data_IF_069858149247
#
_entry.id   IF_069858149247
#
_cell.length_a   1.000
_cell.length_b   1.000
_cell.length_c   1.000
_cell.angle_alpha   90.00
_cell.angle_beta   90.00
_cell.angle_gamma   90.00
#
_symmetry.space_group_name_H-M   'P 1'
#
loop_
_entity.id
_entity.type
_entity.pdbx_description
1 polymer ?
#
# COMPACT_ATOMS: atom_id res chain seq x y z
N UNK A 1 -58.89 28.45 28.24
CA UNK A 1 -60.34 27.83 29.21
C UNK A 1 -61.18 28.51 28.03
N UNK A 2 -62.43 27.74 28.29
CA UNK A 2 -63.70 28.04 27.04
C UNK A 2 -64.43 29.20 27.33
N UNK A 3 -64.93 29.43 25.81
CA UNK A 3 -66.35 28.91 25.74
C UNK A 3 -66.76 29.95 24.38
N UNK A 4 -67.59 28.89 23.48
CA UNK A 4 -68.21 29.00 22.26
C UNK A 4 -69.63 29.57 23.05
N UNK A 5 -70.39 30.12 21.94
CA UNK A 5 -71.69 30.03 21.31
C UNK A 5 -72.70 31.49 21.38
N UNK A 6 -73.77 31.33 20.41
CA UNK A 6 -74.80 32.50 20.36
C UNK A 6 -74.12 33.62 19.41
N UNK A 7 -75.00 33.18 17.96
CA UNK A 7 -76.11 32.34 17.24
C UNK A 7 -77.14 33.74 17.41
N UNK A 8 -77.63 34.38 16.05
CA UNK A 8 -78.67 34.75 15.00
C UNK A 8 -79.74 36.09 15.00
N UNK A 9 -79.94 37.05 14.29
CA UNK A 9 -81.05 37.56 13.28
C UNK A 9 -80.74 38.40 12.61
N UNK A 10 -81.55 38.63 11.45
CA UNK A 10 -82.71 38.20 10.71
C UNK A 10 -82.49 38.77 9.49
N UNK A 11 -83.97 37.43 8.89
CA UNK A 11 -84.63 37.86 7.37
C UNK A 11 -85.01 39.03 7.32
N UNK A 12 -85.23 39.59 5.98
CA UNK A 12 -86.30 39.03 5.06
C UNK A 12 -86.02 39.96 3.24
N UNK A 13 -85.75 39.44 2.76
CA UNK A 13 -86.90 39.26 1.43
C UNK A 13 -86.98 40.58 0.07
N UNK A 14 -86.55 41.16 -0.86
CA UNK A 14 -87.23 40.70 -2.15
C UNK A 14 -86.82 40.60 -3.51
N UNK A 15 -87.42 39.96 -4.28
CA UNK A 15 -87.67 38.61 -5.51
C UNK A 15 -87.40 39.75 -6.70
N UNK A 16 -86.94 39.07 -8.10
CA UNK A 16 -87.52 38.78 -9.20
C UNK A 16 -86.44 39.02 -10.25
N UNK A 17 -85.96 38.42 -11.06
CA UNK A 17 -86.21 38.38 -12.55
C UNK A 17 -84.78 38.80 -13.43
N UNK A 18 -84.20 37.28 -13.82
CA UNK A 18 -83.35 37.42 -14.99
C UNK A 18 -82.81 35.88 -14.97
N UNK A 19 -83.20 34.89 -15.72
CA UNK A 19 -82.51 33.75 -15.76
C UNK A 19 -81.60 33.77 -17.21
N UNK A 20 -80.14 33.45 -16.99
CA UNK A 20 -79.53 32.32 -17.91
C UNK A 20 -77.69 32.26 -18.15
N UNK A 21 -77.71 31.33 -17.87
CA UNK A 21 -76.10 31.00 -18.34
C UNK A 21 -74.77 30.94 -17.50
N UNK A 22 -74.47 30.64 -17.09
CA UNK A 22 -73.06 30.38 -16.98
C UNK A 22 -72.53 29.07 -16.71
N UNK A 23 -72.42 27.99 -17.30
CA UNK A 23 -72.01 26.77 -17.04
C UNK A 23 -70.87 26.30 -15.66
N UNK A 24 -71.42 25.66 -14.92
CA UNK A 24 -70.03 24.86 -13.84
C UNK A 24 -69.84 24.16 -14.69
N UNK A 25 -68.53 24.62 -15.21
CA UNK A 25 -67.18 23.36 -15.75
C UNK A 25 -65.94 24.03 -15.28
N UNK A 26 -65.81 25.33 -14.78
CA UNK A 26 -64.68 25.54 -14.62
C UNK A 26 -63.88 25.15 -13.06
N UNK A 27 -64.39 24.43 -12.10
CA UNK A 27 -63.81 24.38 -10.81
C UNK A 27 -63.89 22.94 -10.65
N UNK A 28 -63.60 22.16 -11.18
CA UNK A 28 -62.74 20.63 -11.23
C UNK A 28 -61.08 20.55 -12.13
N UNK A 29 -60.84 21.23 -12.64
CA UNK A 29 -59.70 21.22 -13.50
C UNK A 29 -58.47 21.88 -13.28
N UNK A 30 -58.35 22.72 -11.67
CA UNK A 30 -57.81 23.48 -10.48
C UNK A 30 -57.20 23.23 -9.58
N UNK A 31 -57.94 21.56 -9.37
CA UNK A 31 -57.26 21.00 -8.13
C UNK A 31 -56.43 19.56 -8.50
N UNK A 32 -56.36 19.69 -9.86
CA UNK A 32 -55.34 18.09 -10.32
C UNK A 32 -53.94 18.92 -10.83
N UNK A 33 -53.34 19.50 -10.40
CA UNK A 33 -52.13 20.46 -11.36
C UNK A 33 -50.71 20.57 -10.31
N UNK A 34 -51.26 19.70 -9.05
CA UNK A 34 -50.19 19.74 -7.86
C UNK A 34 -49.48 18.78 -7.34
N UNK A 35 -49.35 17.82 -8.45
CA UNK A 35 -49.12 16.15 -7.80
C UNK A 35 -48.22 16.17 -9.55
N UNK A 36 -46.93 15.79 -9.24
CA UNK A 36 -45.71 15.30 -9.14
C UNK A 36 -45.57 15.34 -11.09
N UNK A 37 -44.81 16.82 -11.32
CA UNK A 37 -44.31 16.64 -12.27
C UNK A 37 -43.11 15.55 -12.77
N UNK A 38 -42.83 14.57 -13.40
CA UNK A 38 -42.05 13.88 -13.19
C UNK A 38 -40.34 14.58 -13.32
N UNK A 39 -40.07 14.74 -11.96
CA UNK A 39 -38.29 14.99 -12.12
C UNK A 39 -37.59 14.69 -12.93
N UNK A 40 -37.20 15.70 -13.42
CA UNK A 40 -36.22 15.47 -14.81
C UNK A 40 -35.15 14.82 -14.54
N UNK A 41 -34.37 14.20 -15.98
CA UNK A 41 -33.35 13.12 -15.49
C UNK A 41 -31.87 13.63 -14.90
N UNK A 42 -31.77 14.64 -15.74
CA UNK A 42 -30.75 15.63 -14.86
C UNK A 42 -30.63 15.89 -13.81
N UNK A 43 -32.23 16.32 -13.19
CA UNK A 43 -32.63 16.47 -11.50
C UNK A 43 -31.86 15.15 -10.91
N UNK A 44 -32.77 13.91 -11.03
CA UNK A 44 -32.20 12.67 -10.83
C UNK A 44 -30.90 12.31 -10.24
N UNK A 45 -30.17 12.58 -11.41
CA UNK A 45 -28.61 12.26 -11.25
C UNK A 45 -27.73 12.98 -10.63
N UNK A 46 -28.40 14.34 -10.64
CA UNK A 46 -27.65 15.14 -9.43
C UNK A 46 -28.13 14.65 -8.03
N UNK A 47 -29.32 14.16 -7.73
CA UNK A 47 -29.73 13.63 -6.69
C UNK A 47 -28.96 11.91 -6.39
N UNK A 48 -28.54 11.74 -7.16
CA UNK A 48 -27.46 10.03 -7.13
C UNK A 48 -26.51 10.46 -6.89
N UNK A 49 -25.98 11.50 -7.13
CA UNK A 49 -24.63 11.98 -7.34
C UNK A 49 -23.91 12.07 -5.78
N UNK A 50 -25.00 13.61 -5.37
CA UNK A 50 -25.08 13.70 -4.27
C UNK A 50 -25.27 12.71 -3.11
N UNK A 51 -25.95 11.98 -2.99
CA UNK A 51 -26.17 10.18 -1.87
C UNK A 51 -25.27 9.47 -2.24
N UNK A 52 -23.90 9.78 -3.25
CA UNK A 52 -23.00 8.58 -3.44
C UNK A 52 -21.98 9.80 -3.07
N UNK A 53 -21.84 10.52 -2.91
CA UNK A 53 -20.81 11.48 -2.13
C UNK A 53 -21.11 11.60 -0.89
N UNK A 54 -22.09 11.25 0.06
CA UNK A 54 -22.40 11.51 1.20
C UNK A 54 -22.18 10.25 1.94
N UNK A 55 -22.18 9.19 1.25
CA UNK A 55 -21.78 7.62 1.39
C UNK A 55 -22.80 7.26 2.49
N UNK A 56 -22.08 7.05 3.94
CA UNK A 56 -22.66 6.10 4.59
C UNK A 56 -24.02 7.58 5.59
N UNK A 57 -23.81 8.93 5.20
CA UNK A 57 -24.30 9.93 5.81
C UNK A 57 -23.73 10.79 6.89
N UNK A 58 -24.00 11.88 6.74
CA UNK A 58 -22.96 12.86 7.39
C UNK A 58 -22.71 12.34 9.13
N UNK A 59 -23.73 11.97 9.98
CA UNK A 59 -23.50 11.00 11.23
C UNK A 59 -22.41 10.19 10.93
N UNK A 60 -22.49 9.57 10.05
CA UNK A 60 -21.18 8.12 10.06
C UNK A 60 -19.92 9.14 9.40
N UNK A 61 -19.99 9.95 8.92
CA UNK A 61 -18.72 10.80 8.56
C UNK A 61 -18.29 11.76 9.58
N UNK A 62 -19.00 12.17 10.61
CA UNK A 62 -18.32 12.96 11.84
C UNK A 62 -18.20 11.82 12.78
N UNK A 63 -18.34 10.51 12.88
CA UNK A 63 -18.26 9.27 13.91
C UNK A 63 -16.44 8.74 13.40
N UNK A 64 -16.42 8.94 12.23
CA UNK A 64 -15.24 8.44 11.45
C UNK A 64 -14.30 9.87 11.79
N UNK A 65 -14.32 10.84 11.43
CA UNK A 65 -13.72 12.08 11.68
C UNK A 65 -13.30 12.20 13.20
N UNK A 66 -14.12 11.81 14.43
CA UNK A 66 -13.56 11.60 16.09
C UNK A 66 -13.03 10.73 16.11
N UNK A 67 -12.85 9.88 15.17
CA UNK A 67 -11.88 8.49 15.25
C UNK A 67 -10.74 9.44 14.80
N UNK A 68 -10.28 10.28 14.17
CA UNK A 68 -9.21 10.85 13.86
C UNK A 68 -8.93 10.18 12.65
N UNK A 69 -10.16 9.70 11.88
CA UNK A 69 -9.68 8.94 10.21
C UNK A 69 -10.43 9.94 9.50
N UNK A 70 -9.62 9.84 7.96
CA UNK A 70 -10.54 10.75 7.37
C UNK A 70 -11.25 10.17 6.29
N UNK A 71 -12.33 10.54 5.26
CA UNK A 71 -12.80 9.82 4.76
C UNK A 71 -12.88 9.39 3.69
N UNK A 72 -13.21 8.06 3.08
CA UNK A 72 -12.53 7.62 1.29
C UNK A 72 -12.21 8.19 0.50
N UNK A 73 -13.17 9.35 0.09
CA UNK A 73 -13.09 10.70 -0.74
C UNK A 73 -12.14 11.44 -0.14
N UNK A 74 -11.77 11.94 1.14
CA UNK A 74 -10.86 12.82 1.23
C UNK A 74 -9.69 12.66 1.25
N UNK A 75 -9.26 11.01 1.57
CA UNK A 75 -8.01 10.23 1.60
C UNK A 75 -7.80 10.55 -0.38
N UNK A 76 -8.47 10.43 -1.08
CA UNK A 76 -8.21 10.39 -2.66
C UNK A 76 -7.94 11.24 -2.96
N UNK A 77 -8.34 12.93 -2.66
CA UNK A 77 -7.86 14.45 -2.74
C UNK A 77 -7.03 14.74 -2.42
N UNK A 78 -6.52 14.03 -1.21
CA UNK A 78 -5.39 14.52 -0.30
C UNK A 78 -4.21 13.88 -1.37
N UNK A 79 -4.48 12.66 -1.53
CA UNK A 79 -3.29 11.74 -2.30
C UNK A 79 -2.86 12.27 -3.81
N UNK A 80 -4.01 12.40 -4.67
CA UNK A 80 -3.99 12.72 -5.85
C UNK A 80 -3.60 14.52 -6.26
N UNK A 81 -3.24 14.55 -7.23
CA UNK A 81 -3.15 16.21 -7.83
C UNK A 81 -4.34 16.49 -7.75
N UNK A 82 -4.72 18.32 -7.76
CA UNK A 82 -5.75 19.07 -7.69
C UNK A 82 -6.33 18.86 -9.01
N UNK A 83 -7.53 18.45 -9.16
CA UNK A 83 -8.50 18.29 -10.03
C UNK A 83 -8.11 16.98 -11.02
N UNK A 84 -7.28 16.26 -10.97
CA UNK A 84 -6.97 15.02 -11.89
C UNK A 84 -7.41 13.57 -11.46
N UNK A 85 -8.26 13.76 -10.20
CA UNK A 85 -9.28 12.78 -10.61
C UNK A 85 -10.38 12.40 -10.75
N UNK A 86 -10.44 11.30 -11.87
CA UNK A 86 -11.42 10.40 -12.32
C UNK A 86 -12.36 9.65 -11.88
N UNK A 87 -13.89 9.83 -11.44
CA UNK A 87 -14.51 8.52 -10.57
C UNK A 87 -14.68 7.13 -11.41
N UNK A 88 -14.66 6.65 -11.28
CA UNK A 88 -15.37 5.07 -12.25
C UNK A 88 -16.57 4.22 -11.52
N UNK A 89 -17.74 3.87 -11.97
CA UNK A 89 -18.92 3.08 -11.23
C UNK A 89 -19.18 4.06 -9.84
N UNK A 90 -19.62 5.29 -9.91
CA UNK A 90 -20.09 6.58 -8.61
C UNK A 90 -21.53 5.59 -8.08
N UNK A 91 -22.12 4.98 -9.55
CA UNK A 91 -23.88 4.79 -9.21
C UNK A 91 -23.74 3.55 -9.05
N UNK A 92 -22.96 2.52 -8.73
CA UNK A 92 -22.99 1.03 -8.97
C UNK A 92 -23.83 0.89 -7.58
N UNK A 93 -24.64 -0.32 -7.31
CA UNK A 93 -25.45 -0.94 -6.32
C UNK A 93 -25.20 -2.05 -6.32
N UNK A 94 -25.05 -2.45 -4.97
CA UNK A 94 -25.10 -4.24 -4.76
C UNK A 94 -26.40 -4.68 -5.46
N UNK A 95 -26.60 -6.49 -5.61
CA UNK A 95 -27.44 -7.11 -6.05
C UNK A 95 -28.29 -7.94 -5.36
N UNK A 96 -27.62 -7.94 -3.78
CA UNK A 96 -28.00 -9.01 -3.00
C UNK A 96 -29.87 -8.30 -2.57
N UNK A 97 -30.00 -9.38 -2.69
CA UNK A 97 -31.99 -9.25 -2.08
C UNK A 97 -31.82 -10.06 -0.28
N UNK A 98 -31.05 -10.74 0.19
CA UNK A 98 -31.21 -11.54 1.25
C UNK A 98 -31.08 -10.80 2.38
N UNK A 99 -31.24 -11.05 3.81
CA UNK A 99 -31.58 -10.50 4.22
C UNK A 99 -31.98 -9.04 4.65
N UNK A 100 -32.88 -8.64 3.84
CA UNK A 100 -33.51 -7.85 3.64
C UNK A 100 -33.03 -5.93 3.11
N UNK A 101 -31.13 -6.87 2.31
CA UNK A 101 -30.82 -6.10 1.36
C UNK A 101 -31.32 -5.24 0.13
N UNK A 102 -32.19 -5.42 -0.43
CA UNK A 102 -33.03 -5.41 -1.40
C UNK A 102 -33.93 -4.20 -1.28
N UNK A 103 -33.95 -3.69 0.14
CA UNK A 103 -34.79 -2.16 0.66
C UNK A 103 -33.90 -0.92 0.28
N UNK A 104 -34.69 0.11 -0.23
CA UNK A 104 -34.02 1.20 -1.09
C UNK A 104 -33.00 1.55 0.47
N UNK A 105 -33.44 2.11 1.70
CA UNK A 105 -32.34 2.71 2.48
C UNK A 105 -31.57 1.60 2.61
N UNK A 106 -31.07 0.52 2.39
CA UNK A 106 -29.67 -0.60 2.31
C UNK A 106 -28.89 0.26 1.11
N UNK A 107 -29.24 0.31 -0.11
CA UNK A 107 -29.08 0.60 -1.61
C UNK A 107 -27.64 2.09 -1.63
N UNK A 108 -26.79 1.88 -1.50
CA UNK A 108 -26.02 2.71 -1.58
C UNK A 108 -25.47 3.21 -2.78
N UNK A 109 -25.43 4.07 -3.55
CA UNK A 109 -24.51 4.27 -4.72
C UNK A 109 -22.79 4.32 -4.55
N UNK A 110 -22.25 3.62 -5.09
CA UNK A 110 -21.03 2.97 -4.79
C UNK A 110 -19.99 1.94 -4.30
N UNK A 111 -21.32 1.04 -3.20
CA UNK A 111 -21.16 0.06 -2.59
C UNK A 111 -20.36 0.14 -2.06
N UNK A 112 -19.67 1.16 -1.26
CA UNK A 112 -18.52 0.94 -0.32
C UNK A 112 -17.21 0.98 -0.41
N UNK A 113 -16.78 1.33 -1.89
CA UNK A 113 -15.48 1.96 -2.19
C UNK A 113 -16.03 2.87 -3.53
N UNK A 114 -15.21 3.81 -3.17
CA UNK A 114 -14.70 4.96 -4.39
C UNK A 114 -13.44 4.37 -4.97
N UNK A 115 -13.60 4.40 -6.34
CA UNK A 115 -12.69 3.54 -7.61
C UNK A 115 -12.76 4.82 -8.63
N UNK A 116 -10.85 4.99 -9.10
CA UNK A 116 -11.02 5.63 -10.38
C UNK A 116 -9.53 5.90 -10.40
N UNK A 117 -8.87 6.74 -11.42
CA UNK A 117 -8.00 7.16 -11.81
C UNK A 117 -7.18 8.82 -11.39
N UNK A 118 -6.29 9.11 -11.27
CA UNK A 118 -5.78 10.69 -11.28
C UNK A 118 -4.47 10.24 -11.42
N UNK A 119 -3.67 11.39 -11.06
CA UNK A 119 -2.10 11.72 -11.06
C UNK A 119 -1.00 12.02 -9.50
N UNK A 120 -0.25 11.05 -9.67
CA UNK A 120 0.60 12.12 -8.28
C UNK A 120 1.89 12.25 -9.14
N UNK A 121 1.80 13.78 -9.00
CA UNK A 121 3.11 14.39 -9.41
C UNK A 121 2.99 14.43 -10.98
N UNK A 122 1.98 14.50 -11.60
CA UNK A 122 1.50 14.36 -12.71
C UNK A 122 1.49 13.08 -13.73
N UNK A 123 2.49 12.19 -12.74
CA UNK A 123 2.02 10.46 -13.53
C UNK A 123 0.48 9.98 -13.12
N UNK A 124 0.36 9.24 -14.02
CA UNK A 124 -0.99 7.93 -13.73
C UNK A 124 -0.70 7.56 -12.26
N UNK A 125 -1.73 7.15 -12.23
CA UNK A 125 -2.08 6.11 -11.03
C UNK A 125 -3.55 5.49 -10.81
N UNK A 126 -3.85 4.44 -10.41
CA UNK A 126 -5.15 4.06 -10.09
C UNK A 126 -5.37 3.63 -8.74
N UNK A 127 -6.07 4.01 -8.25
CA UNK A 127 -6.81 4.01 -7.15
C UNK A 127 -8.32 3.61 -6.82
N UNK A 128 -8.03 2.52 -5.69
CA UNK A 128 -9.00 2.30 -4.70
C UNK A 128 -9.23 2.60 -3.57
N UNK A 129 -10.28 3.43 -2.92
CA UNK A 129 -10.90 3.35 -1.08
C UNK A 129 -12.30 3.25 -0.55
N UNK A 130 -11.32 2.78 0.18
CA UNK A 130 -12.82 1.69 0.92
C UNK A 130 -13.28 2.92 2.16
N UNK A 131 -15.14 2.81 2.10
CA UNK A 131 -15.34 3.64 2.53
C UNK A 131 -16.37 2.57 3.65
N UNK A 132 -15.37 3.16 5.12
CA UNK A 132 -16.10 2.11 6.35
C UNK A 132 -17.36 2.77 6.55
N UNK A 133 -17.74 4.29 6.16
CA UNK A 133 -19.59 4.28 6.40
C UNK A 133 -20.52 3.98 6.06
N UNK A 134 -20.26 3.10 4.81
CA UNK A 134 -21.34 2.11 3.97
C UNK A 134 -20.90 0.78 4.50
N UNK A 135 -21.71 0.51 5.32
CA UNK A 135 -21.94 -1.37 5.51
C UNK A 135 -20.09 -1.60 6.26
N UNK A 136 -19.43 -0.99 6.73
CA UNK A 136 -18.42 -1.29 7.58
C UNK A 136 -17.07 -1.51 6.64
N UNK A 137 -17.48 -0.90 5.06
CA UNK A 137 -16.49 -1.20 4.06
C UNK A 137 -16.88 -2.24 3.91
N UNK A 138 -17.87 -3.26 4.08
CA UNK A 138 -17.34 -4.60 3.95
C UNK A 138 -17.29 -4.76 2.12
N UNK A 139 -16.67 -5.85 1.78
CA UNK A 139 -16.32 -6.36 0.40
C UNK A 139 -18.05 -6.74 -0.30
N UNK A 140 -18.84 -6.66 -1.14
CA UNK A 140 -19.66 -7.39 -1.90
C UNK A 140 -19.43 -7.58 -3.18
N UNK A 141 -19.88 -8.12 -4.12
CA UNK A 141 -19.76 -8.83 -5.39
C UNK A 141 -19.54 -7.05 -6.62
N UNK A 142 -20.35 -6.55 -5.88
CA UNK A 142 -19.92 -5.09 -6.68
C UNK A 142 -19.12 -3.95 -6.12
N UNK A 143 -18.93 -3.99 -5.17
CA UNK A 143 -17.24 -3.41 -5.04
C UNK A 143 -16.27 -4.61 -4.83
N UNK A 144 -16.37 -5.69 -5.38
CA UNK A 144 -14.96 -6.37 -5.68
C UNK A 144 -15.12 -6.19 -7.50
N UNK A 145 -16.23 -5.51 -8.45
CA UNK A 145 -16.33 -5.65 -9.73
C UNK A 145 -15.69 -4.09 -9.98
N UNK A 146 -16.08 -3.07 -8.84
CA UNK A 146 -15.35 -2.06 -9.09
C UNK A 146 -13.81 -2.07 -9.34
N UNK A 147 -13.02 -2.38 -7.99
CA UNK A 147 -11.71 -3.12 -7.82
C UNK A 147 -11.01 -3.62 -8.81
N UNK A 148 -11.95 -4.46 -9.44
CA UNK A 148 -11.46 -5.39 -10.41
C UNK A 148 -11.04 -4.69 -11.79
N UNK A 149 -11.99 -4.01 -11.75
CA UNK A 149 -12.15 -2.87 -13.14
C UNK A 149 -11.15 -2.08 -13.31
N UNK A 150 -10.88 -1.16 -11.88
CA UNK A 150 -9.65 -0.60 -12.06
C UNK A 150 -8.13 -1.61 -12.34
N UNK A 151 -8.09 -2.35 -11.48
CA UNK A 151 -6.76 -3.43 -11.52
C UNK A 151 -6.59 -3.74 -12.97
N UNK A 152 -7.64 -4.15 -13.85
CA UNK A 152 -7.91 -4.62 -15.25
C UNK A 152 -7.08 -3.41 -15.95
N UNK A 153 -7.69 -1.95 -15.76
CA UNK A 153 -7.51 -0.76 -16.84
C UNK A 153 -6.17 -0.49 -16.43
N UNK A 154 -5.89 -0.63 -15.15
CA UNK A 154 -4.19 -0.55 -14.79
C UNK A 154 -2.70 -0.88 -15.77
N UNK A 155 -3.38 -2.78 -15.50
CA UNK A 155 -2.44 -3.52 -15.80
C UNK A 155 -2.83 -2.95 -17.24
N UNK A 156 -3.53 -3.03 -18.24
CA UNK A 156 -3.90 -2.39 -19.55
C UNK A 156 -3.03 -1.51 -19.95
N UNK A 157 -2.75 -0.12 -19.08
CA UNK A 157 -2.08 0.80 -19.67
C UNK A 157 -0.67 1.24 -19.09
N UNK A 158 -0.08 -0.10 -18.26
CA UNK A 158 0.78 -0.18 -17.38
C UNK A 158 1.05 1.15 -16.15
N UNK A 159 0.19 1.15 -15.91
CA UNK A 159 -0.20 2.09 -14.15
C UNK A 159 0.14 1.43 -13.16
N UNK A 160 0.10 2.16 -12.29
CA UNK A 160 0.51 2.01 -10.59
C UNK A 160 -0.78 1.67 -10.22
N UNK A 161 -1.48 0.56 -8.95
CA UNK A 161 -2.39 0.71 -8.18
C UNK A 161 -2.38 0.66 -6.72
N UNK A 162 -3.36 1.72 -6.25
CA UNK A 162 -3.08 2.37 -4.62
C UNK A 162 -4.02 1.60 -4.04
N UNK A 163 -4.06 0.63 -3.15
CA UNK A 163 -5.21 0.18 -2.39
C UNK A 163 -4.99 1.30 -1.11
N UNK A 164 -6.34 1.94 -0.79
CA UNK A 164 -6.76 2.78 0.82
C UNK A 164 -7.57 1.91 1.49
N UNK A 165 -7.09 0.81 2.33
CA UNK A 165 -7.63 -0.36 2.62
C UNK A 165 -8.44 0.59 4.05
N UNK A 166 -9.59 0.13 4.60
CA UNK A 166 -10.74 0.56 5.58
C UNK A 166 -11.96 -0.41 5.53
N UNK A 167 -11.97 -1.53 5.82
CA UNK A 167 -12.70 -2.84 5.81
C UNK A 167 -13.02 -3.56 6.72
N UNK A 168 -14.23 -3.77 7.04
CA UNK A 168 -14.57 -4.76 8.35
C UNK A 168 -14.60 -6.23 7.41
N UNK A 169 -13.99 -6.45 6.65
CA UNK A 169 -14.39 -7.82 5.85
C UNK A 169 -15.05 -8.06 4.51
N UNK A 170 -15.48 -9.39 4.69
CA UNK A 170 -16.47 -9.96 3.99
C UNK A 170 -17.92 -9.15 4.13
N UNK A 171 -18.60 -9.23 3.01
CA UNK A 171 -20.15 -8.77 3.05
C UNK A 171 -20.80 -10.16 3.52
N UNK A 172 -21.32 -10.62 4.95
CA UNK A 172 -21.61 -11.39 5.41
C UNK A 172 -23.11 -11.65 4.78
N UNK A 173 -24.25 -11.25 4.50
CA UNK A 173 -25.12 -11.25 3.87
C UNK A 173 -25.22 -11.77 2.39
N UNK A 174 -24.21 -11.28 1.55
CA UNK A 174 -23.66 -11.64 -0.02
C UNK A 174 -23.17 -13.30 0.12
N UNK A 175 -22.79 -13.90 1.17
CA UNK A 175 -22.62 -15.09 1.54
C UNK A 175 -21.16 -15.53 0.17
N UNK A 176 -21.39 -16.60 -0.29
CA UNK A 176 -19.89 -16.70 -1.06
C UNK A 176 -20.38 -15.83 -2.14
N UNK A 177 -20.72 -14.51 -2.73
CA UNK A 177 -20.49 -13.91 -3.99
C UNK A 177 -19.36 -12.98 -3.21
N UNK A 178 -19.42 -13.18 -2.10
CA UNK A 178 -18.16 -11.73 -0.87
C UNK A 178 -16.88 -12.54 -1.03
N UNK A 179 -16.65 -13.72 -1.23
CA UNK A 179 -15.79 -14.97 -1.23
C UNK A 179 -15.32 -15.10 -2.69
N UNK A 180 -16.31 -15.07 -3.77
CA UNK A 180 -15.74 -15.35 -5.12
C UNK A 180 -15.16 -13.76 -5.46
N UNK A 181 -15.48 -12.72 -5.13
CA UNK A 181 -15.08 -11.27 -5.10
C UNK A 181 -13.59 -10.62 -4.60
N UNK A 182 -14.04 -11.94 -3.60
CA UNK A 182 -12.30 -11.85 -2.87
C UNK A 182 -11.56 -12.43 -3.69
N UNK A 183 -11.79 -13.85 -4.29
CA UNK A 183 -10.59 -14.53 -4.92
C UNK A 183 -10.27 -13.63 -6.60
N UNK A 184 -11.04 -12.77 -6.95
CA UNK A 184 -11.42 -12.49 -8.33
C UNK A 184 -9.98 -10.86 -7.98
N UNK A 185 -9.74 -10.00 -7.15
CA UNK A 185 -9.03 -9.25 -6.65
C UNK A 185 -7.67 -10.17 -6.42
N UNK A 186 -7.60 -11.20 -5.65
CA UNK A 186 -6.35 -11.74 -5.21
C UNK A 186 -5.78 -12.53 -6.85
N UNK A 187 -6.45 -13.24 -7.75
CA UNK A 187 -6.13 -13.29 -8.92
C UNK A 187 -5.27 -11.97 -9.71
N UNK A 188 -5.53 -10.93 -9.55
CA UNK A 188 -5.17 -9.56 -10.40
C UNK A 188 -3.99 -9.46 -9.48
N UNK A 189 -4.69 -9.26 -8.41
CA UNK A 189 -2.96 -8.87 -7.12
C UNK A 189 -1.95 -9.82 -7.87
N UNK A 190 -2.04 -11.29 -7.85
CA UNK A 190 -1.02 -12.07 -8.46
C UNK A 190 -0.65 -11.85 -10.04
N UNK A 191 -1.59 -11.20 -10.52
CA UNK A 191 -1.19 -11.68 -12.07
C UNK A 191 -0.61 -10.36 -12.31
N UNK A 192 -0.54 -9.01 -11.55
CA UNK A 192 0.00 -7.57 -11.74
C UNK A 192 1.74 -7.47 -10.95
N UNK A 193 1.65 -8.40 -10.07
CA UNK A 193 2.74 -8.94 -9.50
C UNK A 193 4.35 -9.24 -10.38
N UNK A 194 5.35 -7.82 -9.99
CA UNK A 194 6.15 -7.35 -11.15
C UNK A 194 5.91 -6.83 -12.34
N UNK A 195 4.97 -6.30 -12.72
CA UNK A 195 4.37 -6.05 -13.54
C UNK A 195 3.70 -4.79 -13.31
N UNK A 196 2.84 -4.32 -12.52
CA UNK A 196 2.48 -2.37 -12.24
C UNK A 196 3.03 -2.60 -11.03
N UNK A 197 3.54 -1.39 -10.32
CA UNK A 197 3.49 -1.61 -8.70
C UNK A 197 2.38 -1.71 -8.12
N UNK A 198 1.79 -2.03 -7.01
CA UNK A 198 1.15 -2.30 -6.03
C UNK A 198 1.28 -2.07 -4.78
N UNK A 199 0.62 -0.71 -4.19
CA UNK A 199 0.69 -0.42 -2.99
C UNK A 199 -0.51 -0.46 -1.95
N UNK A 200 -0.66 -0.95 -1.22
CA UNK A 200 -1.77 -1.04 -0.18
C UNK A 200 -1.66 -0.27 0.84
N UNK A 201 -2.35 0.70 1.18
CA UNK A 201 -1.99 1.61 2.47
C UNK A 201 -3.40 1.29 3.52
N UNK A 202 -3.22 0.69 4.68
CA UNK A 202 -3.90 0.24 6.11
C UNK A 202 -4.74 1.29 6.72
N UNK A 203 -5.65 2.14 6.95
CA UNK A 203 -5.79 3.25 7.34
C UNK A 203 -6.72 2.98 8.08
N UNK A 204 -7.76 1.41 8.64
CA UNK A 204 -8.84 0.91 9.82
C UNK A 204 -8.34 -0.14 9.48
N UNK A 205 -9.66 -0.98 10.10
CA UNK A 205 -9.82 -2.21 10.16
C UNK A 205 -9.66 -3.11 8.64
N UNK A 206 -8.56 -3.71 8.60
CA UNK A 206 -8.78 -5.42 7.76
C UNK A 206 -8.75 -6.46 8.19
N UNK A 207 -9.93 -7.14 8.21
CA UNK A 207 -9.97 -8.25 8.80
C UNK A 207 -10.39 -9.18 8.29
N UNK A 208 -10.01 -10.90 8.34
CA UNK A 208 -10.67 -11.82 7.66
C UNK A 208 -9.90 -12.03 6.19
N UNK A 209 -10.35 -12.41 5.06
CA UNK A 209 -10.37 -12.57 3.64
C UNK A 209 -9.81 -11.25 2.94
N UNK A 210 -10.05 -10.43 3.91
CA UNK A 210 -9.29 -8.22 3.28
C UNK A 210 -8.16 -8.36 3.34
N UNK A 211 -6.98 -9.44 4.77
CA UNK A 211 -5.75 -8.96 4.48
C UNK A 211 -4.71 -9.79 3.29
N UNK A 212 -5.58 -11.01 2.91
CA UNK A 212 -4.86 -11.25 1.48
C UNK A 212 -4.19 -10.89 0.64
N UNK A 213 -5.32 -9.68 -0.01
CA UNK A 213 -4.79 -8.67 -0.97
C UNK A 213 -3.67 -7.74 -0.71
N UNK A 214 -3.50 -6.97 0.49
CA UNK A 214 -3.08 -6.40 0.99
C UNK A 214 -1.27 -7.07 0.61
N UNK A 215 -1.00 -8.30 1.23
CA UNK A 215 -0.20 -9.50 2.11
C UNK A 215 0.36 -9.89 0.17
N UNK A 216 -0.25 -9.54 -0.97
CA UNK A 216 -0.02 -9.86 -1.96
C UNK A 216 0.42 -8.63 -2.94
N UNK A 217 0.49 -7.88 -2.29
CA UNK A 217 1.10 -6.04 -3.05
C UNK A 217 2.52 -6.40 -2.88
N UNK A 218 3.06 -5.35 -3.05
CA UNK A 218 4.61 -5.58 -3.38
C UNK A 218 5.04 -4.42 -1.83
N UNK A 219 3.75 -2.83 -1.46
CA UNK A 219 3.84 -2.42 -0.60
C UNK A 219 3.25 -1.99 0.58
N UNK A 220 2.95 -2.28 1.93
CA UNK A 220 2.20 -2.49 2.76
C UNK A 220 2.43 -1.06 3.79
N UNK A 221 2.02 -0.51 3.96
CA UNK A 221 1.65 0.50 4.93
C UNK A 221 0.80 0.38 5.93
N UNK A 222 1.21 1.27 7.11
CA UNK A 222 -0.21 0.96 7.98
C UNK A 222 -0.30 2.51 9.20
N UNK A 223 -1.38 2.92 9.28
CA UNK A 223 -1.37 4.05 10.41
C UNK A 223 -1.23 3.92 11.82
N UNK A 224 -0.90 4.35 12.81
CA UNK A 224 -0.58 4.16 13.98
C UNK A 224 -2.19 4.27 14.64
N UNK A 225 -2.04 3.28 15.38
CA UNK A 225 -3.33 3.53 16.56
C UNK A 225 -4.57 3.08 15.25
N UNK A 226 -5.07 3.78 14.78
CA UNK A 226 -6.32 3.50 13.99
C UNK A 226 -6.68 2.35 12.77
N UNK A 227 -5.47 1.93 12.84
CA UNK A 227 -4.86 0.55 11.71
C UNK A 227 -4.91 -0.73 12.11
N UNK A 228 -5.61 -1.61 11.48
CA UNK A 228 -5.11 -3.23 11.84
C UNK A 228 -5.29 -3.94 10.71
N UNK A 229 -4.31 -5.26 11.39
CA UNK A 229 -4.69 -6.26 10.16
C UNK A 229 -4.75 -7.42 10.60
N UNK A 230 -5.35 -8.75 10.34
CA UNK A 230 -5.53 -9.68 11.35
C UNK A 230 -6.03 -10.83 10.42
N UNK A 231 -5.85 -12.34 10.36
CA UNK A 231 -6.80 -13.11 9.51
C UNK A 231 -8.13 -13.35 10.43
N UNK A 232 -7.75 -13.56 11.84
CA UNK A 232 -8.83 -14.26 12.65
C UNK A 232 -9.13 -12.76 14.16
N UNK A 233 -9.88 -12.37 14.09
CA UNK A 233 -10.49 -11.31 15.45
C UNK A 233 -9.71 -11.41 16.90
N UNK A 234 -9.86 -10.91 17.15
CA UNK A 234 -9.40 -11.35 19.25
C UNK A 234 -10.63 -11.96 19.81
N UNK A 235 -12.09 -12.14 19.24
CA UNK A 235 -13.21 -12.44 20.26
C UNK A 235 -12.82 -14.03 19.82
N UNK A 236 -12.61 -14.25 18.77
CA UNK A 236 -12.17 -15.91 17.67
C UNK A 236 -11.11 -16.50 18.86
N UNK A 237 -9.85 -15.62 19.05
CA UNK A 237 -9.19 -16.10 19.44
C UNK A 237 -9.28 -16.71 21.00
N UNK A 238 -9.60 -15.27 21.79
CA UNK A 238 -10.23 -15.81 22.73
C UNK A 238 -11.36 -17.31 23.30
N UNK A 239 -12.19 -17.42 22.27
CA UNK A 239 -12.79 -17.92 22.30
C UNK A 239 -12.58 -19.74 21.96
N UNK A 240 -11.35 -19.66 21.42
CA UNK A 240 -10.43 -20.78 20.72
C UNK A 240 -9.36 -21.14 21.55
N UNK A 241 -8.88 -20.81 22.12
CA UNK A 241 -7.30 -20.22 22.82
C UNK A 241 -7.38 -20.13 23.88
N UNK A 242 -8.15 -19.06 24.76
CA UNK A 242 -8.24 -19.14 25.78
C UNK A 242 -7.69 -17.21 26.59
N UNK A 243 -6.94 -17.40 25.04
CA UNK A 243 -5.84 -15.83 25.25
C UNK A 243 -6.83 -14.73 24.88
N UNK A 244 -6.56 -13.65 25.89
CA UNK A 244 -7.16 -12.49 26.44
C UNK A 244 -5.75 -11.61 25.47
N UNK A 245 -6.17 -11.23 23.87
CA UNK A 245 -5.61 -10.02 23.11
C UNK A 245 -6.40 -9.14 22.87
N UNK A 246 -5.81 -7.67 22.46
CA UNK A 246 -6.53 -6.51 22.09
C UNK A 246 -6.51 -6.57 20.41
N UNK A 247 -6.93 -6.14 19.92
CA UNK A 247 -6.53 -5.68 18.33
C UNK A 247 -5.48 -5.29 18.28
N UNK A 248 -5.04 -3.89 18.90
CA UNK A 248 -3.53 -3.76 18.33
C UNK A 248 -2.47 -4.38 18.99
N UNK A 249 -2.59 -5.26 19.97
CA UNK A 249 -1.69 -5.99 20.25
C UNK A 249 -1.53 -7.23 18.85
N UNK A 250 -2.97 -7.47 18.46
CA UNK A 250 -2.95 -8.96 17.93
C UNK A 250 -2.37 -8.54 16.30
N UNK A 251 -3.13 -6.96 15.98
CA UNK A 251 -2.75 -6.73 14.37
C UNK A 251 -2.41 -5.13 14.25
N UNK A 252 -1.89 -4.55 15.41
CA UNK A 252 -1.69 -3.25 15.15
C UNK A 252 -0.57 -2.80 14.29
N UNK A 253 -0.35 -1.85 14.18
CA UNK A 253 0.74 -0.94 13.22
C UNK A 253 2.45 -1.15 14.00
N UNK A 254 2.28 -1.73 14.95
CA UNK A 254 3.65 -1.88 15.94
C UNK A 254 4.00 -3.28 15.61
N UNK A 255 3.25 -4.25 15.82
CA UNK A 255 2.99 -5.75 15.62
C UNK A 255 3.47 -6.26 13.92
N UNK A 256 2.76 -5.38 13.08
CA UNK A 256 3.51 -5.44 11.68
C UNK A 256 4.69 -5.16 11.38
N UNK A 257 4.90 -4.33 12.11
CA UNK A 257 6.31 -3.43 11.30
C UNK A 257 7.64 -3.86 12.29
N UNK A 258 7.32 -4.71 13.67
CA UNK A 258 8.83 -4.82 14.34
C UNK A 258 8.51 -6.38 14.61
N UNK A 259 7.63 -7.24 14.65
CA UNK A 259 7.36 -8.59 14.66
C UNK A 259 7.03 -9.45 13.75
N UNK A 260 5.98 -9.41 12.51
CA UNK A 260 5.69 -10.17 11.38
C UNK A 260 6.33 -9.57 10.22
N UNK A 261 6.76 -8.32 10.19
CA UNK A 261 6.76 -8.25 9.06
C UNK A 261 6.48 -8.01 8.05
N UNK A 262 4.97 -8.06 7.69
CA UNK A 262 3.54 -8.06 7.04
C UNK A 262 3.78 -6.01 6.60
N UNK A 263 4.23 -5.61 7.71
CA UNK A 263 4.10 -3.73 7.24
C UNK A 263 5.31 -3.55 7.37
N UNK A 264 5.57 -2.58 5.75
CA UNK A 264 7.85 -1.81 5.28
C UNK A 264 6.97 -0.64 6.47
N UNK A 265 6.12 0.10 7.04
CA UNK A 265 6.65 1.18 7.81
C UNK A 265 5.14 1.63 8.02
N UNK A 266 5.10 2.01 9.44
CA UNK A 266 3.68 2.92 10.25
C UNK A 266 3.87 4.20 9.69
N UNK A 267 3.23 5.18 9.72
CA UNK A 267 2.84 6.65 9.93
C UNK A 267 1.91 6.68 11.05
N UNK A 268 1.90 8.44 11.11
CA UNK A 268 1.53 8.50 12.79
C UNK A 268 0.39 9.20 12.28
N UNK A 269 -0.69 9.54 11.31
CA UNK A 269 -1.66 9.44 11.06
C UNK A 269 -2.57 9.47 9.47
N UNK A 270 -3.54 9.55 9.14
CA UNK A 270 -3.81 9.88 7.53
C UNK A 270 -3.28 10.68 6.66
N UNK A 271 -2.83 11.97 7.15
CA UNK A 271 -2.36 13.09 6.44
C UNK A 271 -1.11 12.70 6.11
N UNK A 272 0.15 12.30 7.14
CA UNK A 272 1.18 11.80 7.04
C UNK A 272 2.03 10.67 6.39
N UNK A 273 0.60 9.64 6.66
CA UNK A 273 0.95 8.53 5.49
C UNK A 273 0.84 8.72 3.75
N UNK A 274 -0.72 9.82 3.82
CA UNK A 274 -0.84 9.73 2.30
C UNK A 274 0.30 10.96 2.03
N UNK A 275 1.16 12.28 2.48
CA UNK A 275 2.21 13.04 1.53
C UNK A 275 3.58 12.42 1.92
N UNK A 276 3.56 10.95 2.47
CA UNK A 276 4.82 10.52 2.40
C UNK A 276 4.66 9.41 1.39
N UNK A 277 3.67 9.07 0.54
CA UNK A 277 3.15 7.84 0.05
C UNK A 277 3.40 8.88 -1.67
N UNK A 278 3.37 9.77 -1.34
CA UNK A 278 3.22 10.73 -2.45
C UNK A 278 4.53 11.04 -2.81
N UNK A 279 5.49 10.90 -1.53
CA UNK A 279 7.06 11.24 -2.11
C UNK A 279 7.65 9.77 -2.13
N UNK A 280 7.19 8.59 -1.62
CA UNK A 280 7.77 7.29 -1.87
C UNK A 280 7.22 7.03 -3.76
N UNK A 281 5.99 8.04 -3.89
CA UNK A 281 5.49 7.20 -5.40
C UNK A 281 6.78 7.86 -6.32
N UNK A 282 7.32 8.81 -5.88
CA UNK A 282 8.80 9.45 -6.76
C UNK A 282 9.91 8.63 -7.05
N UNK A 283 9.70 7.47 -6.87
CA UNK A 283 10.87 6.07 -6.59
C UNK A 283 10.22 5.38 -7.83
N UNK A 284 9.59 4.76 -7.71
CA UNK A 284 8.88 3.75 -8.31
C UNK A 284 8.97 3.94 -10.08
N UNK A 285 9.33 2.99 -10.84
CA UNK A 285 8.34 3.17 -12.29
C UNK A 285 7.13 3.05 -12.60
N UNK A 286 6.39 3.28 -13.44
CA UNK A 286 4.76 3.22 -13.23
C UNK A 286 4.77 1.79 -14.12
N UNK A 287 5.48 0.96 -14.51
CA UNK A 287 5.20 -0.32 -15.12
C UNK A 287 6.52 -1.43 -15.15
N UNK A 288 6.99 -2.54 -15.10
CA UNK A 288 7.91 -3.08 -15.57
C UNK A 288 9.00 -3.07 -17.06
N UNK A 289 8.24 -2.19 -17.74
CA UNK A 289 8.43 -1.79 -19.38
C UNK A 289 9.16 -0.27 -18.86
N UNK A 290 8.73 0.21 -17.78
CA UNK A 290 8.99 1.85 -17.89
C UNK A 290 10.24 1.64 -17.58
N UNK A 291 11.38 2.83 -17.49
CA UNK A 291 12.75 3.09 -16.53
C UNK A 291 12.18 3.78 -15.10
N UNK A 292 13.12 3.49 -13.95
CA UNK A 292 13.10 4.50 -12.86
C UNK A 292 13.08 5.87 -13.24
N UNK A 293 12.13 6.82 -12.81
CA UNK A 293 11.89 7.81 -12.87
C UNK A 293 13.01 8.83 -12.36
N UNK A 294 14.01 9.45 -13.60
CA UNK A 294 15.06 10.68 -13.12
C UNK A 294 14.21 12.19 -13.07
N UNK A 295 15.32 12.61 -11.80
CA UNK A 295 14.55 13.73 -11.48
C UNK A 295 15.80 14.85 -11.19
N UNK A 296 16.16 16.31 -11.95
CA UNK A 296 17.27 17.08 -12.09
C UNK A 296 17.79 16.88 -10.45
N UNK A 297 19.20 16.46 -10.22
CA UNK A 297 19.91 16.60 -8.86
C UNK A 297 20.81 17.84 -8.80
N UNK A 298 20.99 18.90 -7.79
CA UNK A 298 21.91 19.65 -7.95
C UNK A 298 23.22 19.14 -6.87
N UNK A 299 23.28 17.67 -6.49
CA UNK A 299 24.57 17.04 -5.79
C UNK A 299 25.18 16.36 -6.63
N UNK A 300 26.36 17.02 -6.61
CA UNK A 300 27.53 16.49 -7.79
C UNK A 300 27.92 14.72 -7.23
N UNK A 301 27.72 14.60 -8.34
CA UNK A 301 28.25 12.66 -8.46
C UNK A 301 29.43 12.66 -8.12
N UNK A 302 30.79 13.49 -8.37
CA UNK A 302 31.92 13.46 -8.15
C UNK A 302 32.77 13.95 -6.56
N UNK A 303 31.48 14.62 -5.68
CA UNK A 303 31.81 15.39 -4.72
C UNK A 303 32.45 13.89 -3.88
N UNK A 304 33.23 14.21 -2.99
CA UNK A 304 34.07 13.23 -1.68
C UNK A 304 33.70 13.69 -0.70
N UNK A 305 34.04 12.59 0.10
CA UNK A 305 33.00 12.18 1.25
C UNK A 305 33.69 12.33 2.85
N UNK A 306 34.48 13.01 3.00
CA UNK A 306 36.33 12.49 3.99
C UNK A 306 35.59 12.08 5.27
N UNK A 307 34.13 11.93 5.76
CA UNK A 307 33.75 11.59 6.90
C UNK A 307 33.65 10.16 6.73
N UNK A 308 33.53 9.67 6.00
CA UNK A 308 34.25 8.34 5.54
C UNK A 308 35.25 7.58 5.96
N UNK A 309 35.83 8.04 5.93
CA UNK A 309 37.49 7.79 5.92
C UNK A 309 37.81 7.31 7.49
N UNK A 310 36.71 7.56 8.31
CA UNK A 310 36.61 7.75 9.96
C UNK A 310 35.79 7.04 10.24
N UNK A 311 34.60 6.97 9.75
CA UNK A 311 33.09 6.13 10.21
C UNK A 311 33.43 4.47 10.70
N UNK A 312 34.19 4.17 10.25
CA UNK A 312 34.82 2.48 10.57
C UNK A 312 35.58 2.51 11.69
N UNK A 313 35.14 2.15 13.14
CA UNK A 313 36.05 2.26 14.04
C UNK A 313 37.35 0.88 13.95
N UNK A 314 38.47 1.14 14.36
CA UNK A 314 39.38 0.67 14.46
C UNK A 314 39.35 -0.86 14.90
N UNK A 315 38.47 -1.13 15.89
CA UNK A 315 38.26 -1.84 16.58
C UNK A 315 37.37 -2.66 16.53
N UNK A 316 37.59 -4.19 15.54
CA UNK A 316 36.47 -4.93 14.65
C UNK A 316 35.35 -5.29 15.61
N UNK A 317 35.52 -5.29 17.04
CA UNK A 317 34.07 -5.71 17.32
C UNK A 317 33.36 -4.56 17.72
N UNK A 318 33.95 -3.09 17.93
CA UNK A 318 32.87 -2.03 17.25
C UNK A 318 31.55 -1.65 16.88
N UNK A 319 30.51 -1.52 17.10
CA UNK A 319 29.69 -1.15 16.06
C UNK A 319 29.87 0.15 15.58
N UNK A 320 28.97 0.03 14.64
CA UNK A 320 29.01 1.88 14.02
C UNK A 320 27.38 1.53 13.27
N UNK A 321 26.79 2.75 13.03
CA UNK A 321 25.16 2.77 12.38
C UNK A 321 25.32 2.71 10.94
N UNK A 322 24.77 1.31 10.18
CA UNK A 322 24.57 0.96 9.17
C UNK A 322 23.23 1.05 8.78
N UNK A 323 22.54 1.24 9.66
CA UNK A 323 20.52 0.78 9.49
C UNK A 323 20.78 -0.39 9.25
N UNK A 324 20.81 -1.15 9.81
CA UNK A 324 20.04 -2.65 10.04
C UNK A 324 19.02 -3.18 8.91
N UNK A 325 19.43 -4.28 8.28
CA UNK A 325 18.35 -5.46 8.36
C UNK A 325 19.62 -6.83 7.55
N UNK A 326 19.29 -8.18 8.05
CA UNK A 326 18.67 -8.90 6.88
C UNK A 326 18.86 -10.35 8.01
N UNK A 327 17.27 -11.36 7.41
CA UNK A 327 16.89 -12.42 8.94
C UNK A 327 16.66 -13.64 7.47
N UNK A 328 17.14 -13.89 6.99
CA UNK A 328 16.48 -15.15 5.72
C UNK A 328 18.14 -15.50 4.84
N UNK A 329 18.67 -15.69 4.99
CA UNK A 329 20.00 -16.11 4.27
C UNK A 329 19.75 -17.04 2.56
N UNK A 330 19.12 -17.77 2.87
CA UNK A 330 18.44 -18.72 1.58
C UNK A 330 18.01 -18.04 0.30
N UNK A 331 16.88 -16.90 0.74
CA UNK A 331 16.15 -16.34 -0.09
C UNK A 331 16.80 -14.66 -0.60
N UNK A 332 17.74 -14.20 0.31
CA UNK A 332 18.54 -13.01 0.08
C UNK A 332 19.71 -13.87 -1.14
N UNK A 333 20.03 -14.75 -0.99
CA UNK A 333 20.76 -15.19 -2.25
C UNK A 333 20.25 -16.00 -3.28
N UNK A 334 19.03 -15.88 -3.50
CA UNK A 334 18.47 -16.51 -4.63
C UNK A 334 17.99 -14.91 -5.21
N UNK A 335 17.36 -13.87 -4.41
CA UNK A 335 16.93 -12.79 -5.32
C UNK A 335 17.93 -12.34 -5.78
N UNK A 336 19.53 -11.88 -4.83
CA UNK A 336 20.43 -11.20 -5.71
C UNK A 336 21.28 -12.06 -7.01
N UNK A 337 21.13 -13.35 -6.72
CA UNK A 337 21.05 -14.43 -7.93
C UNK A 337 20.35 -14.36 -8.97
N UNK A 338 19.00 -14.29 -8.51
CA UNK A 338 18.47 -13.63 -10.11
C UNK A 338 18.24 -12.46 -10.12
N UNK A 339 18.52 -11.78 -10.05
CA UNK A 339 18.55 -10.10 -10.24
C UNK A 339 19.42 -9.63 -11.57
N UNK A 340 18.64 -8.77 -12.69
CA UNK A 340 19.52 -8.66 -13.62
C UNK A 340 19.99 -7.52 -13.89
N UNK A 341 19.16 -5.94 -12.70
CA UNK A 341 19.37 -5.24 -12.37
C UNK A 341 20.84 -4.48 -12.41
N UNK A 342 21.83 -3.61 -12.84
CA UNK A 342 22.84 -2.92 -12.39
C UNK A 342 22.81 -3.65 -10.63
N UNK A 343 23.77 -3.79 -10.28
CA UNK A 343 24.42 -4.52 -9.06
C UNK A 343 25.73 -3.91 -8.43
N UNK A 344 25.81 -2.96 -7.57
CA UNK A 344 27.32 -2.11 -7.02
C UNK A 344 27.59 -2.91 -5.69
N UNK A 345 28.79 -3.65 -5.32
CA UNK A 345 28.78 -3.74 -4.20
C UNK A 345 30.07 -2.98 -3.43
N UNK A 346 29.82 -2.59 -2.28
CA UNK A 346 30.78 -2.04 -1.65
C UNK A 346 31.19 -2.95 0.24
N UNK A 347 32.31 -3.37 0.31
CA UNK A 347 33.00 -3.96 1.25
C UNK A 347 33.23 -3.22 2.32
N UNK A 348 32.64 -2.53 3.51
CA UNK A 348 33.39 -1.56 4.20
C UNK A 348 34.13 -2.20 5.12
N UNK A 349 33.64 -3.48 5.98
CA UNK A 349 34.54 -4.22 7.36
C UNK A 349 34.26 -5.39 6.83
N UNK A 350 33.78 -6.22 7.34
CA UNK A 350 33.56 -7.73 7.61
C UNK A 350 32.69 -8.35 7.04
N UNK A 351 33.33 -9.76 5.82
CA UNK A 351 32.42 -10.20 5.10
C UNK A 351 33.12 -12.09 5.27
N UNK A 352 32.29 -12.60 5.69
CA UNK A 352 32.88 -14.08 6.41
C UNK A 352 31.96 -14.94 5.74
N UNK A 353 32.52 -15.90 5.23
CA UNK A 353 31.61 -17.03 5.27
C UNK A 353 30.67 -16.88 3.97
N UNK A 354 29.49 -17.72 4.34
CA UNK A 354 28.54 -17.60 3.32
C UNK A 354 27.70 -16.50 3.73
N UNK A 355 27.70 -15.75 4.46
CA UNK A 355 27.56 -14.33 4.42
C UNK A 355 28.22 -13.17 3.22
N UNK A 356 29.26 -13.20 3.27
CA UNK A 356 30.24 -12.49 1.99
C UNK A 356 29.36 -13.41 0.51
N UNK A 357 29.27 -14.61 0.18
CA UNK A 357 28.62 -15.01 -0.59
C UNK A 357 27.61 -14.66 -0.76
N UNK A 358 26.34 -14.50 0.06
CA UNK A 358 24.80 -13.87 -0.25
C UNK A 358 25.23 -12.47 -0.52
N UNK A 359 25.86 -11.77 0.06
CA UNK A 359 25.73 -10.69 -0.02
C UNK A 359 26.46 -9.85 -1.13
N UNK A 360 25.76 -9.97 -2.31
CA UNK A 360 25.95 -9.49 -3.66
C UNK A 360 27.11 -10.32 -4.34
N UNK A 361 27.82 -11.14 -3.91
CA UNK A 361 29.51 -11.37 -4.02
C UNK A 361 29.50 -10.95 -5.87
N UNK A 362 30.62 -11.26 -6.46
CA UNK A 362 31.09 -11.24 -7.56
C UNK A 362 30.58 -12.79 -8.31
N UNK A 363 30.48 -13.79 -7.61
CA UNK A 363 30.02 -14.86 -7.89
C UNK A 363 28.47 -14.97 -8.01
N UNK A 364 27.50 -13.95 -7.46
CA UNK A 364 26.70 -14.12 -7.30
C UNK A 364 25.90 -12.61 -9.09
N UNK A 365 26.88 -13.06 -9.39
CA UNK A 365 26.90 -11.87 -10.56
C UNK A 365 26.89 -10.46 -10.54
N UNK A 366 27.31 -10.06 -9.35
CA UNK A 366 27.32 -8.89 -8.96
C UNK A 366 28.71 -8.04 -10.01
N UNK A 367 28.02 -6.72 -10.44
CA UNK A 367 28.63 -6.25 -11.89
C UNK A 367 29.79 -5.45 -11.35
N UNK A 368 30.50 -4.36 -10.27
CA UNK A 368 31.37 -4.24 -9.35
C UNK A 368 31.08 -4.33 -8.15
N UNK A 369 32.30 -4.78 -7.69
CA UNK A 369 32.82 -5.42 -6.52
C UNK A 369 34.09 -4.40 -5.75
N UNK A 370 33.43 -3.38 -4.87
CA UNK A 370 34.38 -2.14 -4.09
C UNK A 370 34.97 -2.87 -3.00
N UNK A 371 36.20 -2.51 -2.54
CA UNK A 371 36.30 -3.12 -0.50
C UNK A 371 36.63 -1.78 -0.46
N UNK A 372 36.72 -0.67 0.94
CA UNK A 372 37.11 -0.13 1.46
C UNK A 372 38.61 -0.90 2.25
N UNK A 373 39.91 -0.43 2.87
CA UNK A 373 40.89 -0.24 3.32
C UNK A 373 40.42 -1.47 4.81
N UNK A 374 39.91 -0.90 4.98
CA UNK A 374 39.33 -1.84 6.55
C UNK A 374 38.62 -3.54 6.34
N UNK A 375 38.05 -3.11 5.09
CA UNK A 375 37.65 -4.53 4.50
C UNK A 375 38.22 -6.00 4.85
N UNK A 376 37.56 -6.73 5.57
CA UNK A 376 38.14 -7.91 5.95
C UNK A 376 37.25 -9.06 5.19
N UNK A 377 38.11 -9.90 4.59
CA UNK A 377 37.13 -10.45 3.61
C UNK A 377 38.02 -12.59 3.79
N UNK A 378 37.47 -13.74 4.40
CA UNK A 378 37.73 -14.78 4.71
C UNK A 378 36.17 -15.64 5.22
N UNK A 379 37.39 -16.90 5.00
CA UNK A 379 36.06 -18.24 5.39
C UNK A 379 35.47 -17.92 6.15
N UNK A 380 36.41 -17.62 7.55
CA UNK A 380 35.40 -17.25 9.46
C UNK A 380 36.35 -16.49 9.45
N UNK A 381 35.96 -16.02 11.05
CA UNK A 381 37.25 -15.27 11.99
C UNK A 381 37.79 -15.83 12.31
N UNK A 382 39.20 -15.18 12.17
CA UNK A 382 40.51 -15.71 12.77
C UNK A 382 40.58 -16.79 13.89
N UNK A 383 39.86 -16.21 14.84
CA UNK A 383 40.43 -17.52 16.24
C UNK A 383 39.53 -18.47 15.79
N UNK A 384 38.24 -18.85 14.86
CA UNK A 384 37.71 -19.99 14.55
C UNK A 384 38.78 -20.64 13.41
N UNK A 385 39.39 -20.07 12.35
CA UNK A 385 40.29 -20.55 11.82
C UNK A 385 41.38 -21.51 12.00
N UNK A 386 41.97 -20.56 13.62
CA UNK A 386 43.41 -20.98 13.72
C UNK A 386 43.27 -22.54 15.11
N UNK A 387 41.74 -22.09 15.55
CA UNK A 387 41.37 -23.65 15.80
C UNK A 387 41.19 -24.99 15.10
N UNK A 388 40.82 -25.15 13.83
CA UNK A 388 40.46 -25.81 12.96
C UNK A 388 41.93 -26.42 12.07
N UNK A 389 42.53 -24.94 11.62
CA UNK A 389 43.80 -25.35 11.03
C UNK A 389 45.12 -25.63 11.98
N UNK A 390 45.05 -25.34 13.30
CA UNK A 390 45.98 -26.01 14.40
C UNK A 390 45.63 -26.97 15.51
N UNK A 391 44.68 -27.65 14.70
CA UNK A 391 43.83 -28.50 16.19
C UNK A 391 45.29 -29.57 16.93
N UNK A 392 45.44 -29.01 17.54
CA UNK A 392 45.97 -29.73 18.90
C UNK A 392 48.13 -29.01 19.10
N UNK A 393 47.82 -27.92 19.00
CA UNK A 393 48.83 -27.16 18.97
C UNK A 393 48.90 -26.20 20.43
N UNK A 394 49.91 -26.38 21.16
CA UNK A 394 49.78 -25.43 22.49
C UNK A 394 49.68 -23.83 22.24
N UNK A 395 50.41 -23.26 21.17
CA UNK A 395 50.59 -21.85 20.89
C UNK A 395 49.86 -21.34 19.71
N UNK A 396 48.31 -21.05 19.78
CA UNK A 396 47.72 -20.42 18.75
C UNK A 396 47.08 -19.55 18.71
N UNK A 397 47.82 -18.23 19.72
CA UNK A 397 47.98 -16.84 19.43
C UNK A 397 48.78 -16.27 18.52
N UNK A 398 50.09 -16.59 18.57
CA UNK A 398 50.78 -16.44 17.42
C UNK A 398 50.55 -16.44 16.05
N UNK A 399 49.84 -17.87 15.77
CA UNK A 399 49.39 -18.08 14.46
C UNK A 399 48.09 -17.37 14.42
N UNK A 400 47.00 -16.66 15.11
CA UNK A 400 46.33 -16.18 14.73
C UNK A 400 46.29 -14.38 14.38
N UNK A 401 47.26 -13.51 14.88
CA UNK A 401 47.70 -12.72 14.28
C UNK A 401 48.50 -13.07 12.86
N UNK A 402 49.36 -13.78 12.53
CA UNK A 402 49.60 -14.25 11.24
C UNK A 402 48.59 -14.69 10.30
N UNK A 403 47.49 -15.08 10.53
CA UNK A 403 46.35 -15.40 9.90
C UNK A 403 45.41 -14.05 9.79
N UNK A 404 45.29 -13.36 10.47
CA UNK A 404 44.92 -11.68 10.16
C UNK A 404 45.64 -11.41 9.61
N UNK A 405 47.13 -10.96 9.55
CA UNK A 405 47.82 -10.18 8.35
C UNK A 405 47.65 -10.58 7.45
N UNK A 406 47.64 -11.94 6.98
CA UNK A 406 47.18 -12.99 6.23
C UNK A 406 45.90 -12.59 4.82
N UNK A 407 45.26 -12.93 5.76
CA UNK A 407 44.12 -13.04 4.93
C UNK A 407 42.30 -12.20 5.60
N UNK A 408 42.44 -11.47 6.99
CA UNK A 408 41.63 -10.51 7.28
C UNK A 408 42.09 -9.34 6.82
N UNK A 409 42.27 -9.18 5.70
CA UNK A 409 42.51 -7.77 4.97
C UNK A 409 41.86 -7.86 3.39
N UNK A 410 41.97 -6.95 2.12
CA UNK A 410 41.11 -7.18 1.40
C UNK A 410 42.13 -7.91 0.07
N UNK A 411 43.23 -7.77 -0.03
CA UNK A 411 44.00 -7.68 -1.01
C UNK A 411 44.17 -9.69 -1.32
N UNK A 412 43.67 -10.49 -0.59
CA UNK A 412 43.36 -11.78 -1.24
C UNK A 412 42.51 -12.36 -2.10
N UNK A 413 41.30 -10.88 -1.89
CA UNK A 413 40.24 -11.09 -3.03
C UNK A 413 40.87 -10.35 -4.18
N UNK A 414 40.87 -9.23 -3.79
CA UNK A 414 41.78 -8.96 -5.20
C UNK A 414 42.52 -8.94 -5.97
N UNK A 415 43.40 -10.08 -5.50
CA UNK A 415 44.64 -10.62 -6.41
C UNK A 415 43.49 -11.28 -6.89
N UNK A 416 42.58 -12.00 -6.41
CA UNK A 416 41.90 -13.01 -7.45
C UNK A 416 40.53 -12.66 -8.14
N UNK A 417 41.04 -11.56 -8.23
CA UNK A 417 39.59 -10.68 -9.06
C UNK A 417 38.31 -10.72 -8.61
N UNK A 418 38.12 -11.23 -6.97
CA UNK A 418 36.62 -11.24 -6.43
C UNK A 418 35.90 -9.57 -6.42
N UNK A 419 37.17 -8.66 -5.88
CA UNK A 419 36.64 -7.47 -5.54
C UNK A 419 37.59 -6.72 -6.30
N UNK A 420 36.87 -5.56 -7.48
CA UNK A 420 37.36 -5.00 -8.65
C UNK A 420 38.55 -4.06 -8.38
N UNK A 421 38.09 -3.33 -7.27
CA UNK A 421 39.52 -2.23 -6.70
C UNK A 421 39.39 -1.87 -5.24
N UNK A 422 40.13 -1.73 -4.58
CA UNK A 422 40.60 -1.11 -3.00
C UNK A 422 40.81 0.53 -3.00
N UNK A 423 38.68 0.88 -2.86
CA UNK A 423 39.32 2.43 -2.67
C UNK A 423 38.97 3.33 -1.60
N UNK A 424 39.17 4.40 -1.83
CA UNK A 424 39.24 5.28 -0.17
C UNK A 424 37.66 5.76 -0.18
N UNK A 425 36.94 5.21 1.25
CA UNK A 425 36.19 5.94 1.80
C UNK A 425 35.09 6.66 0.93
N UNK A 426 35.76 7.67 0.92
CA UNK A 426 35.56 9.21 0.53
C UNK A 426 35.44 9.23 -1.12
N UNK A 427 35.80 8.28 -1.50
CA UNK A 427 35.39 8.04 -3.26
C UNK A 427 34.34 7.22 -3.54
N UNK A 428 33.75 6.61 -2.59
CA UNK A 428 32.45 5.65 -2.63
C UNK A 428 31.56 6.30 -3.70
N UNK A 429 31.07 7.40 -3.34
CA UNK A 429 29.90 8.32 -4.17
C UNK A 429 30.16 8.55 -5.76
N UNK A 430 31.52 8.86 -6.17
CA UNK A 430 32.07 9.14 -7.43
C UNK A 430 32.05 7.55 -8.25
N UNK A 431 32.27 6.74 -7.38
CA UNK A 431 32.89 5.47 -8.08
C UNK A 431 31.63 4.74 -8.30
N UNK A 432 30.38 4.72 -7.35
CA UNK A 432 28.85 4.24 -7.63
C UNK A 432 28.66 4.98 -8.85
N UNK A 433 28.28 6.26 -8.70
CA UNK A 433 27.78 7.36 -9.68
C UNK A 433 28.35 7.02 -11.28
N UNK A 434 29.83 6.63 -11.44
CA UNK A 434 30.32 6.43 -12.40
C UNK A 434 29.63 5.37 -13.00
N UNK A 435 29.74 3.75 -12.59
CA UNK A 435 29.46 3.01 -12.68
C UNK A 435 27.91 2.33 -12.95
N UNK A 436 27.40 3.46 -12.02
CA UNK A 436 25.76 3.15 -12.28
C UNK A 436 25.76 3.75 -14.03
N UNK A 437 26.21 4.76 -14.00
CA UNK A 437 26.18 5.29 -15.73
C UNK A 437 26.49 4.57 -16.69
N UNK A 438 27.44 3.73 -16.21
CA UNK A 438 28.11 2.62 -17.61
C UNK A 438 26.65 1.44 -17.46
N UNK A 439 26.17 1.33 -16.06
CA UNK A 439 25.81 0.33 -16.25
C UNK A 439 23.85 0.18 -16.38
N UNK A 440 23.86 1.62 -16.91
CA UNK A 440 22.26 2.31 -17.55
C UNK A 440 21.86 0.88 -18.35
N UNK A 441 23.17 0.75 -19.23
CA UNK A 441 22.45 0.34 -20.58
C UNK A 441 22.51 -1.59 -20.37
N UNK A 442 22.69 -1.82 -18.83
CA UNK A 442 23.04 -3.44 -19.22
C UNK A 442 21.37 -4.22 -19.50
N UNK A 443 22.18 -5.43 -20.26
CA UNK A 443 21.04 -6.66 -20.47
C UNK A 443 21.76 -7.74 -20.25
N UNK A 444 20.62 -8.17 -19.03
CA UNK A 444 21.53 -10.29 -19.04
C UNK A 444 20.30 -10.70 -19.55
N UNK A 445 20.68 -11.93 -20.27
CA UNK A 445 19.41 -12.85 -20.36
C UNK A 445 19.22 -13.98 -19.38
N UNK A 446 18.12 -14.54 -18.94
CA UNK A 446 18.53 -15.50 -18.18
C UNK A 446 18.20 -16.97 -18.83
N UNK A 447 18.36 -17.81 -18.07
CA UNK A 447 16.91 -19.54 -19.17
C UNK A 447 15.73 -19.13 -18.75
N UNK A 448 15.11 -19.44 -20.26
CA UNK A 448 13.58 -19.42 -20.29
C UNK A 448 13.08 -20.46 -19.36
N UNK A 449 11.98 -19.73 -18.33
CA UNK A 449 11.42 -20.49 -17.85
C UNK A 449 9.87 -20.38 -17.42
N UNK A 450 8.94 -21.04 -16.74
CA UNK A 450 7.58 -20.42 -16.55
C UNK A 450 7.68 -19.37 -15.17
N UNK A 451 8.54 -19.79 -14.09
CA UNK A 451 8.49 -19.23 -13.08
C UNK A 451 10.17 -19.86 -12.04
N UNK A 452 10.59 -19.17 -11.04
CA UNK A 452 11.54 -19.48 -10.11
C UNK A 452 11.18 -20.79 -9.18
N UNK A 453 11.42 -21.31 -9.06
CA UNK A 453 10.95 -22.14 -7.38
C UNK A 453 11.83 -21.44 -6.32
N UNK A 454 11.78 -20.34 -5.85
CA UNK A 454 12.18 -19.68 -4.87
C UNK A 454 12.05 -20.85 -3.81
N UNK A 455 12.64 -20.59 -2.51
CA UNK A 455 12.09 -21.35 -1.20
C UNK A 455 11.26 -20.29 -0.37
N UNK A 456 10.14 -20.50 -0.10
CA UNK A 456 8.56 -20.16 0.56
C UNK A 456 9.20 -20.05 2.33
#
# INVERSE_FOLDING_TARGET
MASAMRVAAAMRVAAAGARLSVGVSGLRVAVRSLCSQPVSINERIEDKRRAALMGGGQRRIDAQHKRGKLTARERISLLLDPDSFVESDMFVEHRCADFGMAADKNKFPGDSVVTGRGRINGRLVYIFSQDFTVFGGSLSGAHAQKICKIMDQAMTVGAPVIGLNDSGGARIQEGVESLAGYADIFLRNVMASGVIPQISLIMGPCAGGAVYSPALTDFTFMVKDTSYLFITGPDVVKSVTNEDVTQEELGGAKTHTTMSGVAHRAFENDVDALCNLREFFNYLPLSSQDPAPIRECHDPSDRLVPELDTIVPLESTKAYNMVDIIRHGAKLLYAFAEATVPKVTVITRKAYGGAYDVMSSKHLCGDTNYAWPTAEIAVMGAKGAMEIIFKGRENVEDAQAEYINKFANPFPAAVRGFVDDIIQPSSTRARICSDLDVLASKKVQRPWRKHANIPL
#
